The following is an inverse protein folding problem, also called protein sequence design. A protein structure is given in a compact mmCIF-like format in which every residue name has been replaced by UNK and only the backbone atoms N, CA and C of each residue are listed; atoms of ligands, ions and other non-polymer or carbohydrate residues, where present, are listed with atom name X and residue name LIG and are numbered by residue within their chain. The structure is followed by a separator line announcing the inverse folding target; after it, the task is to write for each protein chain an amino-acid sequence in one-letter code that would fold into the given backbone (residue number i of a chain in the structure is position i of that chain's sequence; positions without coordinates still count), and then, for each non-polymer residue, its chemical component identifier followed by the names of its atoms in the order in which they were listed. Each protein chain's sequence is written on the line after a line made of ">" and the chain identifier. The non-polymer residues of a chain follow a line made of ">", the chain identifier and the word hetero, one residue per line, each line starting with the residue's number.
data_IF_896641522234
#
_entry.id   IF_896641522234
#
_cell.length_a   1.000
_cell.length_b   1.000
_cell.length_c   1.000
_cell.angle_alpha   90.00
_cell.angle_beta   90.00
_cell.angle_gamma   90.00
#
_symmetry.space_group_name_H-M   'P 1'
#
loop_
_entity.id
_entity.type
_entity.pdbx_description
1 polymer ?
#
# COMPACT_ATOMS: atom_id res chain seq x y z
N UNK A 1 13.98 -7.32 -5.19
CA UNK A 1 12.51 -8.08 -5.21
C UNK A 1 12.67 -9.27 -5.32
N UNK A 2 13.90 -9.98 -5.98
CA UNK A 2 14.09 -11.23 -6.13
C UNK A 2 14.63 -12.07 -5.02
N UNK A 3 15.42 -11.49 -4.20
CA UNK A 3 15.86 -11.84 -2.38
C UNK A 3 14.93 -12.51 -2.13
N UNK A 4 13.76 -12.08 -1.73
CA UNK A 4 12.39 -12.54 -0.69
C UNK A 4 11.85 -13.70 -0.93
N UNK A 5 12.33 -14.08 -2.33
CA UNK A 5 11.44 -15.39 -2.70
C UNK A 5 11.61 -16.37 -2.21
N UNK A 6 13.18 -16.55 -1.65
CA UNK A 6 13.73 -17.93 -1.50
C UNK A 6 13.63 -18.82 0.17
N UNK A 7 13.05 -17.60 1.13
CA UNK A 7 12.76 -18.00 2.59
C UNK A 7 11.54 -18.85 2.63
N UNK A 8 10.36 -18.88 2.06
CA UNK A 8 9.14 -19.69 2.30
C UNK A 8 8.83 -20.95 1.17
N UNK A 9 9.62 -22.06 1.68
CA UNK A 9 9.44 -23.04 0.84
C UNK A 9 8.55 -24.28 1.18
N UNK A 10 7.22 -23.73 1.98
CA UNK A 10 6.25 -24.35 2.21
C UNK A 10 4.63 -23.17 1.82
N UNK A 11 4.85 -21.84 0.77
CA UNK A 11 4.30 -21.10 0.68
C UNK A 11 4.18 -21.06 -0.55
N UNK A 12 2.84 -21.12 -1.40
CA UNK A 12 2.45 -20.48 -2.65
C UNK A 12 3.21 -20.76 -3.77
N UNK A 13 3.42 -21.59 -4.57
CA UNK A 13 4.47 -21.43 -5.76
C UNK A 13 4.97 -20.62 -6.32
N UNK A 14 6.25 -20.49 -6.43
CA UNK A 14 6.64 -18.72 -7.09
C UNK A 14 5.90 -18.20 -8.17
N UNK A 15 5.66 -18.63 -8.91
CA UNK A 15 4.27 -18.50 -10.40
C UNK A 15 3.42 -18.02 -9.39
N UNK A 16 2.43 -18.96 -9.14
CA UNK A 16 1.34 -18.45 -8.21
C UNK A 16 1.74 -16.93 -7.59
N UNK A 17 2.25 -17.18 -6.79
CA UNK A 17 2.70 -15.89 -5.93
C UNK A 17 2.79 -14.22 -6.87
N UNK A 18 3.47 -14.88 -7.94
CA UNK A 18 3.38 -14.19 -9.27
C UNK A 18 2.76 -13.31 -9.58
N UNK A 19 2.03 -14.24 -10.15
CA UNK A 19 0.53 -14.35 -10.66
C UNK A 19 -0.58 -13.71 -9.61
N UNK A 20 -0.79 -13.66 -8.58
CA UNK A 20 -1.25 -13.04 -7.14
C UNK A 20 -0.79 -11.46 -7.25
N UNK A 21 0.33 -11.17 -7.13
CA UNK A 21 0.92 -10.02 -6.73
C UNK A 21 0.37 -9.22 -8.33
N UNK A 22 0.77 -9.67 -9.46
CA UNK A 22 0.53 -8.77 -10.62
C UNK A 22 -1.19 -8.31 -10.48
N UNK A 23 -2.14 -8.95 -9.69
CA UNK A 23 -3.53 -9.11 -10.35
C UNK A 23 -4.06 -8.22 -8.99
N UNK A 24 -3.29 -8.16 -8.28
CA UNK A 24 -3.43 -7.30 -6.47
C UNK A 24 -4.43 -5.77 -6.70
N UNK A 25 -5.56 -5.56 -6.06
CA UNK A 25 -5.87 -4.62 -6.99
C UNK A 25 -6.63 -3.96 -5.42
N UNK A 26 -6.63 -3.02 -5.05
CA UNK A 26 -7.39 -2.37 -3.32
C UNK A 26 -8.31 -1.34 -3.61
N UNK A 27 -9.11 -1.13 -4.97
CA UNK A 27 -10.50 -0.04 -5.10
C UNK A 27 -10.98 -1.12 -6.31
N UNK A 28 -11.92 -0.39 -6.55
CA UNK A 28 -13.06 -0.39 -7.49
C UNK A 28 -12.66 0.04 -8.85
N UNK A 29 -12.65 -0.39 -10.01
CA UNK A 29 -12.33 -0.09 -11.02
C UNK A 29 -13.52 1.07 -12.10
N UNK A 30 -15.22 0.50 -11.68
CA UNK A 30 -16.09 1.25 -12.04
C UNK A 30 -15.34 2.41 -11.52
N UNK A 31 -15.06 2.74 -10.63
CA UNK A 31 -15.92 4.53 -9.77
C UNK A 31 -14.18 4.56 -9.91
N UNK A 32 -13.09 4.33 -10.46
CA UNK A 32 -11.48 4.74 -10.46
C UNK A 32 -11.32 6.06 -11.01
N UNK A 33 -11.61 6.17 -12.58
CA UNK A 33 -11.98 6.91 -13.12
C UNK A 33 -12.01 8.75 -12.69
N UNK A 34 -13.34 8.48 -12.22
CA UNK A 34 -13.67 10.37 -10.92
C UNK A 34 -12.99 10.13 -10.30
N UNK A 35 -12.61 9.22 -9.03
CA UNK A 35 -12.20 9.49 -8.04
C UNK A 35 -10.21 10.11 -7.97
N UNK A 36 -9.60 9.32 -9.57
CA UNK A 36 -8.61 9.45 -9.78
C UNK A 36 -8.38 11.23 -9.86
N UNK A 37 -9.42 11.75 -10.56
CA UNK A 37 -9.17 13.11 -10.64
C UNK A 37 -8.99 14.39 -9.43
N UNK A 38 -9.46 13.41 -8.33
CA UNK A 38 -9.59 14.51 -6.83
C UNK A 38 -8.49 13.76 -6.47
N UNK A 39 -8.21 12.49 -6.60
CA UNK A 39 -7.05 12.13 -5.43
C UNK A 39 -6.26 11.00 -6.26
N UNK A 40 -4.46 11.42 -5.88
CA UNK A 40 -3.86 10.69 -7.01
C UNK A 40 -4.03 9.39 -6.04
N UNK A 41 -3.77 9.54 -4.56
CA UNK A 41 -3.95 8.10 -4.56
C UNK A 41 -5.36 7.17 -4.27
N UNK A 42 -6.31 7.14 -4.71
CA UNK A 42 -7.51 6.77 -5.23
C UNK A 42 -7.25 4.95 -4.79
N UNK A 43 -6.15 4.97 -5.77
CA UNK A 43 -6.02 3.19 -5.97
C UNK A 43 -5.57 2.54 -4.36
N UNK A 44 -5.17 3.30 -3.46
CA UNK A 44 -5.45 2.79 -2.20
C UNK A 44 -6.09 3.32 -1.16
N UNK A 45 -6.61 4.55 -1.24
CA UNK A 45 -7.35 5.33 -0.29
C UNK A 45 -7.81 4.61 0.81
N UNK A 46 -8.81 3.85 0.26
CA UNK A 46 -10.16 3.18 0.99
C UNK A 46 -8.94 2.24 2.58
N UNK A 47 -8.11 1.65 2.04
CA UNK A 47 -7.29 0.51 2.90
C UNK A 47 -6.78 1.49 3.70
N UNK A 48 -5.93 2.10 2.74
CA UNK A 48 -4.97 3.01 4.10
C UNK A 48 -5.68 4.33 4.88
N UNK A 49 -6.91 4.83 4.48
CA UNK A 49 -7.56 5.04 5.73
C UNK A 49 -8.08 4.57 6.68
N UNK A 50 -8.67 3.35 6.49
CA UNK A 50 -9.10 2.08 7.31
C UNK A 50 -7.66 1.53 8.27
N UNK A 51 -6.88 1.65 7.85
CA UNK A 51 -5.19 1.13 8.48
C UNK A 51 -4.98 2.37 9.41
N UNK A 52 -5.36 3.84 8.95
CA UNK A 52 -4.77 4.62 9.87
C UNK A 52 -5.88 4.82 11.02
N UNK A 53 -6.57 4.53 10.83
CA UNK A 53 -7.97 4.94 11.64
C UNK A 53 -7.62 3.55 12.68
N UNK A 54 -7.75 2.67 12.20
CA UNK A 54 -6.97 1.42 13.32
C UNK A 54 -5.94 1.41 14.06
N UNK A 55 -4.76 2.43 13.23
CA UNK A 55 -3.50 2.75 14.25
C UNK A 55 -4.08 3.35 15.53
N UNK A 56 -4.95 4.66 15.22
CA UNK A 56 -5.48 5.76 15.97
C UNK A 56 -6.25 5.15 17.11
N UNK A 57 -7.55 4.36 16.62
CA UNK A 57 -7.95 3.88 17.76
C UNK A 57 -7.21 2.43 18.60
N UNK A 58 -6.34 1.86 18.06
CA UNK A 58 -5.89 0.67 18.86
C UNK A 58 -4.66 1.04 19.71
N UNK A 59 -4.25 2.14 19.46
CA UNK A 59 -3.13 2.99 20.62
C UNK A 59 -2.93 3.93 21.07
N UNK A 60 -2.91 4.43 22.43
CA UNK A 60 -2.90 5.45 23.04
C UNK A 60 -1.48 5.83 23.15
N UNK A 61 -0.66 6.94 22.28
CA UNK A 61 0.46 7.40 22.81
C UNK A 61 1.14 7.90 24.35
N UNK A 62 1.75 8.61 23.91
CA UNK A 62 2.33 9.01 25.22
C UNK A 62 2.32 10.63 25.04
N UNK A 63 2.27 11.57 25.63
CA UNK A 63 2.58 12.74 26.04
C UNK A 63 3.65 13.73 24.80
N UNK A 64 4.36 12.85 24.61
CA UNK A 64 5.97 13.62 23.77
C UNK A 64 5.83 12.30 22.32
N UNK A 65 5.14 13.17 21.34
CA UNK A 65 5.22 12.47 20.26
C UNK A 65 6.35 13.50 19.25
N UNK A 66 6.61 12.51 18.29
CA UNK A 66 7.53 13.25 17.04
C UNK A 66 6.73 13.25 15.68
N UNK A 67 6.44 14.24 15.54
CA UNK A 67 6.47 14.14 13.69
C UNK A 67 7.33 14.53 12.59
N UNK A 68 7.57 13.74 11.84
CA UNK A 68 8.44 13.39 10.93
C UNK A 68 8.14 13.09 9.31
N UNK A 69 9.12 13.18 8.73
CA UNK A 69 8.34 12.30 7.10
C UNK A 69 9.38 11.38 6.88
N UNK A 70 8.49 10.12 5.76
CA UNK A 70 8.98 9.07 5.93
C UNK A 70 9.18 9.28 4.24
N UNK A 71 10.43 9.46 3.32
CA UNK A 71 10.97 8.83 2.09
C UNK A 71 10.60 7.47 1.49
N UNK A 72 9.81 7.21 1.24
CA UNK A 72 9.66 5.58 0.39
C UNK A 72 9.94 5.91 -1.03
N UNK A 73 11.07 5.21 -1.16
CA UNK A 73 11.68 4.88 -2.57
C UNK A 73 11.19 3.85 -3.52
N UNK A 74 10.50 4.57 -4.57
CA UNK A 74 10.15 4.44 -5.61
C UNK A 74 10.64 4.31 -7.01
N UNK A 75 10.90 3.33 -7.45
CA UNK A 75 11.30 3.93 -9.28
C UNK A 75 10.75 3.45 -10.16
N UNK A 76 9.42 3.53 -10.01
CA UNK A 76 8.11 3.36 -11.15
C UNK A 76 7.62 4.48 -11.36
N UNK A 77 6.64 4.86 -12.52
CA UNK A 77 6.14 6.44 -12.66
C UNK A 77 5.07 6.02 -11.39
N UNK A 78 5.42 7.09 -10.82
CA UNK A 78 4.30 7.81 -9.78
C UNK A 78 4.16 9.18 -10.28
N UNK A 79 2.64 10.15 -10.18
CA UNK A 79 2.09 11.25 -10.26
C UNK A 79 2.52 11.74 -9.00
N UNK A 80 3.16 11.66 -8.05
CA UNK A 80 3.33 12.51 -6.52
C UNK A 80 4.54 12.10 -6.01
N UNK A 81 5.63 11.17 -6.77
CA UNK A 81 7.20 11.11 -6.88
C UNK A 81 7.54 12.47 -6.85
N UNK A 82 8.29 12.88 -5.75
CA UNK A 82 9.03 14.31 -5.78
C UNK A 82 10.58 14.14 -7.21
#
# INVERSE_FOLDING_TARGET
>A
MVRVLKFFPNRCLPERLRFLLRCLRFDDHATRSERKLQDKLAAIRIIFDRFVKNCTENYMHSPHVTIDEVLLSFKGRCPFRM
#
